data_IF_834281557559
#
_entry.id   IF_834281557559
#
_cell.length_a   1.000
_cell.length_b   1.000
_cell.length_c   1.000
_cell.angle_alpha   90.00
_cell.angle_beta   90.00
_cell.angle_gamma   90.00
#
_symmetry.space_group_name_H-M   'P 1'
#
loop_
_entity.id
_entity.type
_entity.pdbx_description
1 polymer ?
#
# COMPACT_ATOMS: atom_id res chain seq x y z
N UNK A 1 33.67 60.66 -46.53
CA UNK A 1 33.12 59.86 -46.18
C UNK A 1 33.76 58.56 -45.79
N UNK A 2 33.34 59.32 -44.31
CA UNK A 2 33.96 57.83 -43.52
C UNK A 2 33.76 56.48 -43.08
N UNK A 3 34.21 55.75 -43.71
CA UNK A 3 33.70 54.38 -43.57
C UNK A 3 33.80 53.56 -41.94
N UNK A 4 32.42 53.56 -41.24
CA UNK A 4 32.92 52.29 -40.12
C UNK A 4 32.78 51.37 -40.22
N UNK A 5 33.82 50.15 -39.70
CA UNK A 5 33.55 48.98 -39.73
C UNK A 5 33.37 48.34 -38.48
N UNK A 6 32.57 48.08 -38.53
CA UNK A 6 31.52 47.10 -37.35
C UNK A 6 31.94 45.89 -37.02
N UNK A 7 32.85 45.64 -36.22
CA UNK A 7 33.53 44.48 -35.89
C UNK A 7 32.65 43.66 -35.24
N UNK A 8 32.55 42.31 -35.85
CA UNK A 8 31.62 41.18 -35.36
C UNK A 8 32.13 40.88 -33.89
N UNK A 9 30.91 40.50 -33.08
CA UNK A 9 30.48 39.87 -32.06
C UNK A 9 31.05 38.81 -32.05
N UNK A 10 32.30 38.15 -31.58
CA UNK A 10 32.80 36.37 -31.29
C UNK A 10 31.76 35.56 -31.08
N UNK A 11 31.31 35.21 -31.57
CA UNK A 11 30.11 34.23 -31.45
C UNK A 11 30.69 33.31 -30.26
N UNK A 12 30.49 32.94 -29.36
CA UNK A 12 31.06 31.95 -28.18
C UNK A 12 30.27 31.07 -28.17
N UNK A 13 29.94 29.96 -28.45
CA UNK A 13 29.54 28.52 -28.24
C UNK A 13 29.24 27.98 -27.47
N UNK A 14 28.42 28.45 -26.61
CA UNK A 14 27.84 27.74 -25.04
C UNK A 14 27.96 26.61 -25.39
N UNK A 15 28.56 25.41 -25.15
CA UNK A 15 28.29 23.93 -25.01
C UNK A 15 27.25 24.08 -24.37
N UNK A 16 26.17 23.20 -24.78
CA UNK A 16 25.10 23.04 -24.28
C UNK A 16 25.72 22.03 -22.83
N UNK A 17 24.86 22.10 -21.51
CA UNK A 17 24.91 21.41 -20.54
C UNK A 17 24.95 19.94 -20.78
N UNK A 18 26.04 19.25 -20.56
CA UNK A 18 25.91 18.39 -20.78
C UNK A 18 24.23 17.58 -19.67
N UNK A 19 23.24 17.31 -20.25
CA UNK A 19 22.05 16.52 -19.42
C UNK A 19 22.28 15.60 -18.58
N UNK A 20 21.88 15.65 -17.39
CA UNK A 20 22.60 14.25 -16.66
C UNK A 20 21.59 13.49 -17.34
N UNK A 21 22.66 12.22 -17.55
CA UNK A 21 22.21 10.62 -18.15
C UNK A 21 20.96 10.42 -17.59
N UNK A 22 19.64 9.91 -18.14
CA UNK A 22 18.25 9.32 -17.79
C UNK A 22 18.54 7.72 -16.82
N UNK A 23 18.58 7.70 -15.89
CA UNK A 23 18.24 6.82 -14.56
C UNK A 23 16.95 6.28 -14.81
N UNK A 24 17.34 4.85 -14.33
CA UNK A 24 16.00 4.40 -13.74
C UNK A 24 15.72 3.81 -12.38
N UNK A 25 14.62 4.36 -12.09
CA UNK A 25 14.59 3.61 -10.54
C UNK A 25 13.19 2.87 -10.36
N UNK A 26 12.97 2.01 -9.46
CA UNK A 26 11.62 1.28 -8.77
C UNK A 26 11.25 2.37 -7.63
N UNK A 27 9.94 3.21 -7.89
CA UNK A 27 8.96 4.12 -6.94
C UNK A 27 9.00 3.82 -5.56
N UNK A 28 8.76 2.45 -5.60
CA UNK A 28 8.92 1.61 -4.55
C UNK A 28 9.44 1.61 -3.18
N UNK A 29 11.11 1.70 -3.82
CA UNK A 29 12.04 1.58 -2.89
C UNK A 29 12.77 2.87 -2.45
N UNK A 30 12.28 4.01 -2.87
CA UNK A 30 12.21 5.13 -2.27
C UNK A 30 11.46 5.41 -0.77
N UNK A 31 10.31 4.05 -0.71
CA UNK A 31 9.77 4.11 1.40
C UNK A 31 11.13 3.38 1.64
N UNK A 32 12.53 3.15 1.35
CA UNK A 32 13.18 2.29 1.70
C UNK A 32 12.57 0.63 1.88
N UNK A 33 12.37 -0.24 3.06
CA UNK A 33 12.14 -1.40 2.93
C UNK A 33 9.68 -0.87 2.97
N UNK A 34 9.45 -1.59 2.13
CA UNK A 34 8.15 -1.14 1.49
C UNK A 34 7.52 -2.14 2.27
N UNK A 35 6.84 -1.75 3.59
CA UNK A 35 5.59 -2.37 4.06
C UNK A 35 4.42 -2.43 3.69
N UNK A 36 3.51 -3.56 4.10
CA UNK A 36 2.49 -4.20 3.72
C UNK A 36 1.65 -4.35 4.78
N UNK A 37 0.80 -3.69 5.75
CA UNK A 37 0.76 -4.04 7.01
C UNK A 37 -0.29 -3.59 7.53
N UNK A 38 -1.31 -2.76 6.64
CA UNK A 38 -2.56 -2.68 7.15
C UNK A 38 -3.43 -2.66 5.70
N UNK A 39 -4.95 -2.70 5.63
CA UNK A 39 -5.91 -2.90 4.61
C UNK A 39 -6.09 -1.66 4.71
N UNK A 40 -5.71 -1.04 3.37
CA UNK A 40 -6.30 0.52 3.09
C UNK A 40 -7.61 0.84 3.46
N UNK A 41 -8.01 1.85 4.65
CA UNK A 41 -8.95 2.62 4.83
C UNK A 41 -9.63 2.33 3.79
N UNK A 42 -11.37 1.89 3.55
CA UNK A 42 -12.08 2.36 2.62
C UNK A 42 -12.80 3.85 2.77
N UNK A 43 -12.09 4.77 3.57
CA UNK A 43 -12.94 6.13 3.60
C UNK A 43 -12.53 7.27 2.20
N UNK A 44 -11.25 6.02 1.64
CA UNK A 44 -10.70 6.91 1.03
C UNK A 44 -10.41 5.64 -0.05
N UNK A 45 -10.93 5.45 -1.54
CA UNK A 45 -11.15 5.21 -2.49
C UNK A 45 -9.53 5.37 -3.14
N UNK A 46 -8.64 4.69 -3.76
CA UNK A 46 -7.38 4.93 -4.25
C UNK A 46 -7.71 6.79 -4.91
N UNK A 47 -7.05 7.42 -4.43
CA UNK A 47 -7.06 9.16 -4.82
C UNK A 47 -5.29 8.92 -5.39
N UNK A 48 -5.05 10.06 -6.62
CA UNK A 48 -4.08 10.79 -6.92
C UNK A 48 -3.19 11.14 -5.71
N UNK A 49 -1.76 10.85 -5.25
CA UNK A 49 -1.33 10.97 -3.52
C UNK A 49 -1.45 9.67 -2.93
N UNK A 50 -2.36 8.68 -2.50
CA UNK A 50 -2.68 7.82 -2.13
C UNK A 50 -3.14 6.51 -2.43
N UNK A 51 -1.93 5.87 -3.69
CA UNK A 51 -1.62 5.00 -4.20
C UNK A 51 -2.37 3.71 -2.76
N UNK A 52 -3.03 3.00 -3.13
CA UNK A 52 -2.75 1.77 -2.24
C UNK A 52 -1.90 0.69 -2.99
N UNK A 53 -0.85 0.47 -1.20
CA UNK A 53 0.35 -0.25 -1.58
C UNK A 53 0.07 -1.52 -2.57
N UNK A 54 -0.94 -1.87 -2.36
CA UNK A 54 -1.64 -3.46 -3.06
C UNK A 54 -3.02 -3.33 -3.29
N UNK A 55 -3.31 -4.42 -4.40
CA UNK A 55 -4.78 -5.03 -4.55
C UNK A 55 -5.16 -6.27 -4.32
N UNK A 56 -5.98 -6.81 -4.02
CA UNK A 56 -6.28 -8.48 -3.80
C UNK A 56 -7.45 -8.66 -5.47
N UNK A 57 -7.14 -9.74 -5.95
CA UNK A 57 -8.05 -10.81 -6.55
C UNK A 57 -8.64 -11.46 -5.68
N UNK A 58 -9.54 -11.71 -5.15
CA UNK A 58 -9.53 -12.51 -4.16
C UNK A 58 -10.34 -14.11 -4.88
N UNK A 59 -11.13 -13.48 -6.02
CA UNK A 59 -11.35 -15.36 -7.27
C UNK A 59 -10.05 -15.85 -7.39
N UNK A 60 -9.34 -15.32 -8.24
CA UNK A 60 -7.70 -15.95 -8.29
C UNK A 60 -6.77 -16.16 -6.82
N UNK A 61 -6.94 -15.82 -5.45
CA UNK A 61 -6.15 -16.20 -4.69
C UNK A 61 -5.09 -15.11 -4.40
N UNK A 62 -4.94 -14.25 -5.46
CA UNK A 62 -3.82 -13.11 -5.27
C UNK A 62 -3.83 -11.76 -4.89
N UNK A 63 -3.08 -11.46 -4.18
CA UNK A 63 -2.36 -10.04 -3.42
C UNK A 63 -1.42 -9.56 -4.01
N UNK A 64 -1.95 -8.55 -5.22
CA UNK A 64 -0.93 -7.98 -6.11
C UNK A 64 -0.48 -6.51 -5.85
N UNK A 65 1.12 -6.70 -5.56
CA UNK A 65 1.75 -5.12 -4.89
C UNK A 65 2.61 -5.05 -6.44
N UNK A 66 1.72 -4.06 -6.98
CA UNK A 66 2.17 -2.93 -8.26
C UNK A 66 3.86 -2.34 -8.05
N UNK A 67 4.47 -2.79 -9.02
CA UNK A 67 5.64 -1.95 -8.80
C UNK A 67 6.44 -1.41 -9.93
N UNK A 68 6.20 -0.08 -10.25
CA UNK A 68 6.72 0.92 -10.82
C UNK A 68 7.91 1.26 -11.39
N UNK A 69 8.55 0.87 -12.79
CA UNK A 69 9.51 1.86 -12.96
C UNK A 69 9.43 2.88 -13.47
N UNK A 70 9.93 4.09 -13.03
CA UNK A 70 10.13 4.96 -13.75
C UNK A 70 11.75 5.89 -14.50
N UNK A 71 11.42 6.50 -14.86
CA UNK A 71 12.67 7.23 -15.97
C UNK A 71 12.46 8.82 -15.40
N UNK A 72 14.17 8.95 -14.82
CA UNK A 72 14.07 10.22 -14.43
C UNK A 72 14.74 10.92 -15.71
N UNK A 73 14.63 12.21 -15.94
CA UNK A 73 15.38 12.91 -17.49
C UNK A 73 14.01 13.37 -18.00
N UNK A 74 14.41 14.02 -18.85
CA UNK A 74 14.13 15.23 -19.58
C UNK A 74 13.25 14.63 -21.16
N UNK A 75 14.44 13.46 -21.72
CA UNK A 75 14.07 12.75 -22.78
C UNK A 75 12.80 11.64 -22.36
N UNK A 76 12.08 10.69 -23.18
CA UNK A 76 11.35 9.65 -23.15
C UNK A 76 11.54 9.01 -24.36
N UNK A 77 12.67 9.55 -25.06
CA UNK A 77 12.79 8.93 -26.42
C UNK A 77 13.13 7.42 -26.16
N UNK A 78 13.02 6.77 -26.75
CA UNK A 78 12.60 5.40 -27.02
C UNK A 78 12.29 4.14 -26.58
N UNK A 79 12.09 3.28 -26.77
CA UNK A 79 11.49 1.95 -25.48
C UNK A 79 12.80 1.51 -24.90
N UNK A 80 12.41 1.10 -23.52
CA UNK A 80 13.58 0.92 -22.72
C UNK A 80 12.76 -0.70 -22.18
N UNK A 81 13.90 -1.67 -22.33
CA UNK A 81 13.10 -2.76 -21.44
C UNK A 81 14.08 -3.18 -20.04
N UNK A 82 13.36 -3.51 -19.18
CA UNK A 82 13.81 -3.67 -17.94
C UNK A 82 13.40 -4.87 -17.70
N UNK A 83 14.56 -5.67 -16.55
CA UNK A 83 14.52 -7.16 -16.03
C UNK A 83 14.08 -7.05 -14.59
N UNK A 84 12.94 -7.60 -13.90
CA UNK A 84 12.69 -7.39 -12.74
C UNK A 84 13.01 -9.10 -12.19
N UNK A 85 13.88 -9.25 -11.08
CA UNK A 85 14.81 -10.29 -10.57
C UNK A 85 14.73 -10.41 -9.33
N UNK A 86 14.10 -11.64 -8.53
CA UNK A 86 14.26 -11.77 -6.94
C UNK A 86 15.47 -11.81 -6.66
N UNK A 87 15.98 -11.29 -5.19
CA UNK A 87 17.04 -11.15 -4.67
C UNK A 87 16.92 -11.87 -3.07
N UNK A 88 16.58 -13.41 -2.95
CA UNK A 88 16.90 -13.86 -1.61
C UNK A 88 17.95 -13.43 -0.52
N UNK A 89 19.08 -13.39 -1.36
CA UNK A 89 19.85 -13.01 -0.60
C UNK A 89 19.93 -11.86 0.06
N UNK A 90 19.78 -10.61 -0.66
CA UNK A 90 19.89 -9.41 0.06
C UNK A 90 18.43 -9.21 1.41
N UNK A 91 17.10 -10.40 1.14
CA UNK A 91 16.55 -10.26 2.20
C UNK A 91 16.96 -11.01 3.39
N UNK A 92 17.83 -12.13 3.27
CA UNK A 92 18.65 -13.23 4.42
C UNK A 92 19.80 -12.04 5.38
N UNK A 93 20.30 -11.04 4.19
CA UNK A 93 21.43 -9.94 4.98
C UNK A 93 20.54 -9.61 5.94
N UNK A 94 19.50 -9.08 5.20
CA UNK A 94 18.74 -7.80 6.15
C UNK A 94 17.96 -8.74 7.40
N UNK A 95 17.29 -9.65 7.58
CA UNK A 95 17.47 -10.74 8.57
C UNK A 95 18.16 -10.57 9.56
N UNK A 96 19.18 -10.77 9.11
CA UNK A 96 21.05 -11.07 9.49
C UNK A 96 21.30 -9.86 10.13
N UNK A 97 21.17 -8.35 9.69
CA UNK A 97 21.32 -7.50 9.89
C UNK A 97 20.01 -6.81 11.29
N UNK A 98 19.26 -7.44 11.85
CA UNK A 98 17.77 -7.36 12.64
C UNK A 98 17.06 -6.62 11.60
N UNK A 99 17.69 -5.85 10.98
CA UNK A 99 16.69 -4.86 9.58
C UNK A 99 15.12 -5.22 9.92
N UNK A 100 14.88 -6.71 9.56
CA UNK A 100 13.89 -7.45 9.10
C UNK A 100 13.02 -8.51 10.47
N UNK A 101 12.94 -7.72 11.63
CA UNK A 101 13.05 -8.18 12.85
C UNK A 101 11.37 -9.31 12.70
N UNK A 102 11.65 -10.48 13.11
CA UNK A 102 10.44 -11.66 12.49
C UNK A 102 10.19 -12.09 11.15
N UNK A 103 10.45 -11.46 10.50
CA UNK A 103 10.64 -11.67 8.65
C UNK A 103 11.10 -13.19 8.89
N UNK A 104 10.34 -13.40 7.67
CA UNK A 104 10.93 -14.43 6.95
C UNK A 104 11.03 -15.00 5.35
N UNK A 105 12.11 -15.24 4.28
CA UNK A 105 11.84 -15.29 2.77
C UNK A 105 10.75 -15.97 2.42
N UNK A 106 9.68 -15.06 1.84
CA UNK A 106 8.71 -15.27 1.22
C UNK A 106 9.22 -16.19 -0.01
N UNK A 107 8.57 -17.69 -0.06
CA UNK A 107 8.62 -18.78 -0.55
C UNK A 107 8.72 -18.45 -2.13
N UNK A 108 9.42 -19.32 -2.89
CA UNK A 108 9.74 -18.77 -4.57
C UNK A 108 8.54 -19.27 -5.40
N UNK A 109 7.82 -20.27 -5.23
CA UNK A 109 6.61 -20.73 -5.06
C UNK A 109 5.07 -20.19 -5.00
N UNK A 110 5.35 -19.08 -4.07
CA UNK A 110 4.26 -18.96 -3.22
C UNK A 110 4.43 -17.18 -3.94
N UNK A 111 5.15 -16.73 -5.01
CA UNK A 111 4.64 -15.83 -5.66
C UNK A 111 5.36 -15.92 -7.37
N UNK A 112 4.65 -14.74 -8.25
CA UNK A 112 5.37 -14.26 -9.37
C UNK A 112 5.40 -13.31 -9.77
N UNK A 113 6.26 -12.63 -10.16
CA UNK A 113 6.29 -11.41 -11.34
C UNK A 113 6.88 -11.20 -12.45
N UNK A 114 6.30 -10.56 -13.48
CA UNK A 114 6.94 -10.29 -14.83
C UNK A 114 8.14 -9.72 -14.47
N UNK A 115 8.67 -10.69 -15.38
CA UNK A 115 10.67 -10.24 -14.75
C UNK A 115 10.94 -9.20 -16.12
N UNK A 116 9.58 -9.57 -17.16
CA UNK A 116 10.14 -8.78 -18.26
C UNK A 116 9.16 -7.39 -18.50
N UNK A 117 9.61 -6.09 -18.01
CA UNK A 117 8.69 -5.45 -18.28
C UNK A 117 9.32 -4.10 -19.17
N UNK A 118 8.62 -4.13 -20.40
CA UNK A 118 8.62 -2.49 -21.23
C UNK A 118 7.79 -0.93 -20.49
N UNK A 119 8.82 0.16 -20.84
CA UNK A 119 8.46 1.15 -20.94
C UNK A 119 8.55 1.64 -22.15
N UNK A 120 7.35 2.04 -22.89
CA UNK A 120 7.08 2.21 -24.39
C UNK A 120 7.58 3.48 -24.69
N UNK A 121 8.08 3.42 -25.72
CA UNK A 121 8.78 5.16 -26.46
C UNK A 121 7.25 6.45 -26.12
N UNK A 122 7.92 7.43 -25.81
CA UNK A 122 6.77 8.39 -25.09
C UNK A 122 6.28 7.96 -23.49
N UNK A 123 6.53 6.97 -23.12
CA UNK A 123 5.90 6.82 -21.52
C UNK A 123 7.22 7.29 -20.51
N UNK A 124 7.12 7.45 -19.26
CA UNK A 124 7.84 7.65 -19.01
C UNK A 124 7.63 6.44 -17.47
N UNK A 125 7.15 6.09 -17.27
CA UNK A 125 6.96 4.69 -16.41
C UNK A 125 6.46 3.21 -17.20
N UNK A 126 6.79 2.14 -16.31
CA UNK A 126 5.87 0.92 -16.94
C UNK A 126 6.03 0.06 -15.52
N UNK A 127 5.04 -0.57 -15.39
CA UNK A 127 4.85 -1.29 -14.07
C UNK A 127 4.66 -3.03 -14.19
N UNK A 128 5.05 -3.69 -13.01
CA UNK A 128 5.37 -5.23 -13.20
C UNK A 128 4.32 -5.10 -11.71
N UNK A 129 3.81 -6.29 -11.94
CA UNK A 129 2.90 -6.86 -11.13
C UNK A 129 3.70 -7.97 -10.10
N UNK A 130 3.86 -7.96 -8.94
CA UNK A 130 4.27 -8.61 -7.85
C UNK A 130 3.04 -9.29 -7.38
N UNK A 131 2.86 -10.59 -7.86
CA UNK A 131 1.55 -11.55 -7.89
C UNK A 131 1.74 -12.36 -6.53
N UNK A 132 1.43 -12.33 -5.30
CA UNK A 132 1.47 -13.54 -4.02
C UNK A 132 0.55 -14.08 -3.66
N UNK A 133 0.72 -15.08 -3.64
CA UNK A 133 -0.44 -16.31 -3.02
C UNK A 133 -1.19 -15.67 -1.88
N UNK A 134 -2.34 -15.28 -2.03
CA UNK A 134 -2.86 -14.91 -1.16
C UNK A 134 -3.84 -15.90 0.06
N UNK A 135 -3.63 -17.07 -0.48
CA UNK A 135 -4.27 -18.51 0.36
C UNK A 135 -2.83 -18.58 0.76
N UNK A 136 -1.96 -19.17 0.49
CA UNK A 136 -0.73 -19.18 1.32
C UNK A 136 -0.70 -18.21 2.75
N UNK A 137 -0.72 -16.97 2.36
CA UNK A 137 -1.25 -16.02 3.17
C UNK A 137 -1.85 -15.79 4.78
N UNK A 138 -3.23 -16.13 3.82
CA UNK A 138 -4.24 -16.56 5.10
C UNK A 138 -4.45 -17.52 5.96
N UNK A 139 -3.61 -18.76 5.42
CA UNK A 139 -2.95 -20.22 5.43
C UNK A 139 -1.97 -19.53 7.10
N UNK A 140 -1.51 -18.93 6.86
CA UNK A 140 -0.04 -18.34 7.96
C UNK A 140 -0.45 -17.10 8.89
N UNK A 141 -1.14 -16.67 9.83
CA UNK A 141 -1.70 -15.59 10.02
C UNK A 141 -0.40 -15.26 11.44
N UNK A 142 -0.28 -14.02 11.62
CA UNK A 142 0.32 -13.30 12.44
C UNK A 142 2.23 -13.98 12.03
N UNK A 143 2.41 -14.07 10.72
CA UNK A 143 3.90 -14.13 10.23
C UNK A 143 4.44 -12.78 9.58
N UNK A 144 5.71 -12.67 9.39
CA UNK A 144 5.98 -11.51 8.38
C UNK A 144 7.03 -12.51 6.88
N UNK A 145 6.37 -11.89 6.39
CA UNK A 145 7.32 -12.68 4.62
C UNK A 145 7.81 -11.29 3.97
N UNK A 146 8.84 -11.49 3.45
CA UNK A 146 9.97 -10.42 2.83
C UNK A 146 10.33 -10.89 1.55
N UNK A 147 10.41 -10.20 0.74
CA UNK A 147 10.75 -10.13 -0.74
C UNK A 147 11.72 -9.05 -1.60
N UNK A 148 13.05 -9.50 -1.91
CA UNK A 148 13.30 -8.38 -2.43
C UNK A 148 13.48 -8.46 -4.26
N UNK A 149 13.10 -7.31 -4.97
CA UNK A 149 12.95 -7.48 -6.20
C UNK A 149 14.33 -6.43 -6.43
N UNK A 150 15.01 -7.06 -7.59
CA UNK A 150 15.85 -5.64 -8.30
C UNK A 150 15.39 -5.65 -9.78
N UNK A 151 15.77 -4.59 -10.05
CA UNK A 151 15.61 -4.02 -11.41
C UNK A 151 16.92 -3.51 -12.02
N UNK A 152 16.99 -4.65 -13.57
CA UNK A 152 18.66 -3.87 -14.37
C UNK A 152 18.15 -3.50 -15.54
N UNK A 153 19.21 -2.83 -16.64
CA UNK A 153 18.58 -2.77 -17.81
C UNK A 153 20.14 -2.73 -18.38
N UNK A 154 20.11 -2.86 -19.48
CA UNK A 154 21.56 -2.91 -20.27
C UNK A 154 21.32 -1.68 -21.04
N UNK A 155 20.33 -1.56 -21.57
CA UNK A 155 19.60 -0.08 -22.07
C UNK A 155 20.59 1.57 -21.79
N UNK A 156 20.01 1.62 -19.92
CA UNK A 156 19.68 2.36 -19.36
C UNK A 156 20.57 2.38 -17.58
N UNK A 157 21.19 3.54 -17.59
CA UNK A 157 21.52 3.12 -15.80
C UNK A 157 20.16 3.30 -14.80
N UNK A 158 20.63 2.02 -14.36
CA UNK A 158 19.91 2.36 -12.37
C UNK A 158 20.42 2.88 -11.39
N UNK A 159 18.84 3.76 -10.87
CA UNK A 159 19.91 4.49 -10.15
C UNK A 159 20.39 3.29 -8.53
N UNK A 160 20.94 3.50 -8.12
CA UNK A 160 21.92 2.28 -7.54
C UNK A 160 21.40 2.61 -5.69
N UNK A 161 20.71 3.61 -5.64
CA UNK A 161 19.94 3.58 -3.96
C UNK A 161 18.85 3.25 -4.46
N UNK A 162 18.29 2.86 -5.53
CA UNK A 162 16.90 2.97 -5.93
C UNK A 162 16.33 1.84 -7.04
N UNK A 163 17.50 0.67 -7.36
CA UNK A 163 17.26 -0.38 -8.08
C UNK A 163 16.57 -1.87 -7.04
N UNK A 164 16.61 -1.47 -6.19
CA UNK A 164 16.18 -2.84 -5.42
C UNK A 164 14.98 -2.26 -4.66
N UNK A 165 13.60 -2.99 -4.33
CA UNK A 165 12.73 -2.87 -3.55
C UNK A 165 12.92 -4.03 -2.49
N UNK A 166 12.92 -3.50 -1.14
CA UNK A 166 12.36 -4.63 -0.45
C UNK A 166 10.57 -4.77 0.03
N UNK A 167 9.60 -5.60 -0.43
CA UNK A 167 8.33 -5.95 -0.45
C UNK A 167 8.32 -6.59 1.19
N UNK A 168 7.47 -6.08 2.77
CA UNK A 168 7.40 -6.70 4.00
C UNK A 168 6.18 -6.91 4.10
N UNK A 169 5.53 -7.91 4.26
CA UNK A 169 4.11 -8.60 4.19
C UNK A 169 3.60 -9.41 5.38
N UNK A 170 2.67 -8.24 6.46
CA UNK A 170 2.62 -8.63 7.40
C UNK A 170 1.33 -9.24 7.69
N UNK A 171 1.17 -10.62 7.39
CA UNK A 171 -0.38 -11.11 7.60
C UNK A 171 -1.39 -11.23 8.65
N UNK A 172 -0.80 -9.89 9.48
CA UNK A 172 -1.48 -9.53 10.69
C UNK A 172 -2.86 -8.55 10.10
N UNK A 173 -2.57 -8.30 8.82
CA UNK A 173 -3.44 -7.43 8.14
C UNK A 173 -4.37 -8.11 7.72
N UNK A 174 -4.08 -9.88 7.39
CA UNK A 174 -5.32 -10.40 6.85
C UNK A 174 -6.55 -10.79 8.18
N UNK A 175 -6.41 -10.43 9.04
CA UNK A 175 -6.59 -10.79 10.36
C UNK A 175 -7.84 -9.27 11.01
N UNK A 176 -8.77 -9.10 10.47
CA UNK A 176 -9.80 -7.99 11.08
C UNK A 176 -10.02 -8.22 12.57
N UNK A 177 -9.69 -7.08 13.10
CA UNK A 177 -10.08 -6.84 14.59
C UNK A 177 -11.59 -6.21 14.63
N UNK A 178 -12.02 -6.82 14.90
CA UNK A 178 -13.67 -5.68 15.44
C UNK A 178 -13.43 -4.97 16.78
N UNK A 179 -13.55 -3.46 16.56
CA UNK A 179 -13.46 -2.72 18.06
C UNK A 179 -14.24 -1.65 18.00
N UNK A 180 -14.71 -0.66 19.18
CA UNK A 180 -15.51 0.30 19.12
C UNK A 180 -15.29 0.88 20.26
N UNK A 181 -15.49 1.69 20.63
CA UNK A 181 -16.12 3.09 22.03
C UNK A 181 -17.35 3.20 21.32
N UNK A 182 -17.89 3.64 22.44
CA UNK A 182 -19.10 4.13 22.79
C UNK A 182 -19.16 5.60 23.85
N UNK A 183 -20.49 6.76 23.37
CA UNK A 183 -21.05 7.89 24.00
C UNK A 183 -22.22 7.70 24.31
N UNK A 184 -22.36 7.72 25.56
CA UNK A 184 -23.93 8.03 25.82
C UNK A 184 -24.28 9.55 25.94
N UNK A 185 -25.44 10.23 25.27
CA UNK A 185 -25.62 11.45 25.29
C UNK A 185 -25.82 11.68 26.72
N UNK A 186 -24.87 13.19 27.49
CA UNK A 186 -25.58 13.17 28.58
C UNK A 186 -26.89 13.59 28.96
N UNK A 187 -28.06 14.16 27.72
CA UNK A 187 -29.55 14.44 28.11
C UNK A 187 -30.29 13.58 28.34
N UNK A 188 -30.15 12.59 26.98
CA UNK A 188 -30.50 11.37 26.73
C UNK A 188 -30.27 10.14 26.63
N UNK A 189 -30.49 9.27 27.57
CA UNK A 189 -29.37 8.02 27.81
C UNK A 189 -29.80 6.90 26.68
N UNK A 190 -30.82 7.19 25.73
CA UNK A 190 -31.09 6.38 25.01
C UNK A 190 -30.44 6.70 23.61
N UNK A 191 -29.95 7.79 23.37
CA UNK A 191 -28.71 8.56 22.28
C UNK A 191 -27.49 7.93 22.73
N UNK A 192 -26.85 7.17 21.73
CA UNK A 192 -25.57 6.57 22.04
C UNK A 192 -24.44 6.91 20.70
N UNK A 193 -23.49 7.69 20.61
CA UNK A 193 -23.02 8.07 19.67
C UNK A 193 -21.65 6.67 19.60
N UNK A 194 -21.57 6.08 18.57
CA UNK A 194 -21.03 5.04 18.71
C UNK A 194 -19.49 5.31 17.27
N UNK A 195 -18.19 4.96 17.73
CA UNK A 195 -16.98 4.90 16.62
C UNK A 195 -16.51 3.58 16.99
N UNK A 196 -16.31 3.11 15.67
CA UNK A 196 -15.65 2.03 14.64
C UNK A 196 -14.08 2.68 15.38
N UNK A 197 -13.68 1.43 16.13
CA UNK A 197 -12.23 1.43 16.30
C UNK A 197 -11.70 0.36 15.73
N UNK A 198 -12.24 -0.37 14.91
CA UNK A 198 -11.54 -1.92 14.05
C UNK A 198 -10.08 -1.47 13.25
N UNK A 199 -9.75 -2.74 13.25
CA UNK A 199 -8.73 -2.19 12.52
C UNK A 199 -8.17 -3.69 11.42
N UNK A 200 -7.57 -3.58 10.52
CA UNK A 200 -7.73 -4.46 9.64
C UNK A 200 -9.23 -4.94 8.47
N UNK A 201 -9.65 -3.72 8.95
CA UNK A 201 -11.29 -4.03 7.96
C UNK A 201 -11.44 -3.37 6.99
N UNK A 202 -12.44 -3.78 5.63
CA UNK A 202 -12.60 -3.89 4.31
C UNK A 202 -14.28 -3.06 4.56
N UNK A 203 -15.09 -3.34 5.62
CA UNK A 203 -16.02 -2.95 5.71
C UNK A 203 -16.40 -3.40 7.19
N UNK A 204 -17.59 -2.61 8.00
CA UNK A 204 -18.35 -2.91 9.02
C UNK A 204 -19.60 -2.31 9.44
N UNK A 205 -20.02 -3.36 9.86
CA UNK A 205 -21.93 -3.39 10.13
C UNK A 205 -22.25 -3.45 12.11
N UNK A 206 -22.87 -2.56 12.09
CA UNK A 206 -23.48 -2.43 13.33
C UNK A 206 -24.97 -3.22 13.45
N UNK A 207 -24.95 -4.08 14.46
CA UNK A 207 -26.27 -4.73 14.49
C UNK A 207 -26.58 -4.14 16.50
N UNK A 208 -28.03 -3.26 16.34
CA UNK A 208 -27.86 -2.65 17.74
C UNK A 208 -28.54 -3.75 18.57
N UNK A 209 -29.09 -4.73 18.21
CA UNK A 209 -29.34 -5.57 18.66
C UNK A 209 -31.37 -5.46 19.50
N UNK A 210 -31.55 -4.08 18.83
CA UNK A 210 -33.28 -3.67 18.97
C UNK A 210 -33.65 -3.95 17.38
N UNK A 211 -32.93 -4.79 16.43
CA UNK A 211 -33.61 -4.98 15.01
C UNK A 211 -33.82 -4.23 14.09
N UNK A 212 -32.66 -2.79 14.47
CA UNK A 212 -32.05 -2.24 13.56
C UNK A 212 -30.31 -2.20 13.85
N UNK A 213 -29.78 -1.88 12.64
CA UNK A 213 -28.90 -1.98 11.74
C UNK A 213 -28.52 -0.63 11.03
N UNK A 214 -27.00 -0.43 11.08
CA UNK A 214 -25.86 0.62 10.49
C UNK A 214 -24.52 0.24 9.50
N UNK A 215 -24.32 0.94 8.78
CA UNK A 215 -22.86 0.76 7.95
C UNK A 215 -21.93 1.87 8.38
N UNK A 216 -22.98 3.35 8.68
CA UNK A 216 -22.08 4.41 8.92
C UNK A 216 -20.88 3.73 10.24
N UNK A 217 -19.67 4.70 9.57
CA UNK A 217 -18.58 4.68 10.42
C UNK A 217 -18.59 4.85 11.70
N UNK A 218 -19.53 5.57 12.38
CA UNK A 218 -19.69 6.22 13.66
C UNK A 218 -21.51 6.80 13.53
N UNK A 219 -21.95 5.95 13.89
CA UNK A 219 -23.80 5.91 13.82
C UNK A 219 -24.10 6.25 15.44
N UNK A 220 -25.03 7.48 15.26
CA UNK A 220 -26.09 8.29 16.45
C UNK A 220 -27.02 7.62 16.56
N UNK A 221 -27.24 6.43 17.50
CA UNK A 221 -28.52 5.36 17.92
C UNK A 221 -29.15 5.77 18.73
N UNK A 222 -30.63 5.84 18.59
CA UNK A 222 -31.71 6.07 19.66
C UNK A 222 -32.41 4.91 20.01
N UNK A 223 -32.45 3.90 21.06
CA UNK A 223 -32.32 3.08 21.88
C UNK A 223 -34.15 2.93 22.10
N UNK A 224 -35.50 2.02 21.85
CA UNK A 224 -36.15 1.99 22.87
C UNK A 224 -36.25 1.92 23.81
N UNK A 225 -35.49 1.20 24.61
CA UNK A 225 -35.38 0.51 26.17
C UNK A 225 -34.58 0.27 26.17
N UNK A 226 -33.46 -0.04 27.74
CA UNK A 226 -32.51 -0.36 28.14
C UNK A 226 -32.67 -1.28 28.02
N UNK A 227 -31.03 -2.07 28.58
CA UNK A 227 -30.68 -3.77 28.75
C UNK A 227 -30.20 -4.36 27.57
N UNK A 228 -29.56 -3.80 26.20
CA UNK A 228 -29.48 -4.83 25.10
C UNK A 228 -28.03 -4.71 24.96
N UNK A 229 -27.33 -5.86 24.43
CA UNK A 229 -26.08 -6.39 23.70
C UNK A 229 -26.13 -6.03 22.79
N UNK A 230 -24.55 -5.03 22.86
CA UNK A 230 -24.78 -4.37 21.75
C UNK A 230 -23.59 -5.08 20.34
N UNK A 231 -23.38 -5.43 19.15
CA UNK A 231 -22.21 -5.97 18.59
C UNK A 231 -21.81 -5.01 17.05
N UNK A 232 -20.62 -5.03 17.28
CA UNK A 232 -19.82 -4.86 15.76
C UNK A 232 -18.86 -5.82 14.98
N UNK A 233 -20.15 -5.73 13.72
CA UNK A 233 -19.22 -7.31 12.67
C UNK A 233 -18.48 -6.46 11.84
N UNK A 234 -17.34 -7.02 11.96
CA UNK A 234 -16.27 -6.51 11.25
C UNK A 234 -15.71 -7.33 10.14
N UNK A 235 -15.92 -7.03 8.64
CA UNK A 235 -15.32 -7.95 7.41
C UNK A 235 -13.90 -7.67 6.87
N UNK A 236 -12.95 -8.12 6.80
CA UNK A 236 -11.51 -7.91 6.43
C UNK A 236 -11.70 -8.94 4.97
N UNK A 237 -9.64 -9.00 4.75
CA UNK A 237 -9.49 -9.95 3.66
C UNK A 237 -9.94 -10.92 4.06
N UNK A 238 -9.95 -11.89 5.41
CA UNK A 238 -10.14 -12.99 5.89
C UNK A 238 -11.71 -12.90 6.38
N UNK A 239 -12.30 -13.64 6.50
CA UNK A 239 -13.30 -12.92 7.10
C UNK A 239 -13.23 -13.87 8.30
N UNK A 240 -14.68 -13.29 9.74
CA UNK A 240 -14.37 -13.82 10.84
C UNK A 240 -14.54 -12.68 12.27
N UNK A 241 -14.31 -11.73 12.27
CA UNK A 241 -14.45 -11.25 13.54
C UNK A 241 -15.89 -10.09 13.92
N UNK A 242 -15.86 -10.21 15.01
CA UNK A 242 -17.11 -10.05 15.81
C UNK A 242 -16.69 -9.29 16.91
N UNK A 243 -17.36 -8.09 17.60
CA UNK A 243 -17.03 -8.14 18.72
C UNK A 243 -18.49 -7.70 19.45
N UNK A 244 -18.49 -7.91 20.82
CA UNK A 244 -19.46 -7.55 21.12
C UNK A 244 -19.24 -6.51 22.71
N UNK A 245 -20.10 -5.67 23.03
CA UNK A 245 -20.15 -4.78 23.91
C UNK A 245 -21.04 -4.80 24.87
N UNK A 246 -20.98 -4.90 26.20
CA UNK A 246 -22.35 -4.90 26.97
C UNK A 246 -21.89 -2.97 27.44
N UNK A 247 -23.12 -2.49 27.07
CA UNK A 247 -23.64 -0.99 27.49
C UNK A 247 -23.64 -0.85 29.35
N UNK A 248 -23.01 -0.77 30.40
CA UNK A 248 -24.01 -1.01 31.37
C UNK A 248 -24.89 -0.26 31.59
N UNK A 249 -25.96 -1.05 32.46
CA UNK A 249 -27.34 -0.55 32.57
C UNK A 249 -27.39 1.07 33.38
N UNK A 250 -27.22 1.88 32.53
CA UNK A 250 -27.23 3.19 32.58
C UNK A 250 -28.81 3.33 33.87
N UNK A 251 -28.71 3.24 34.33
CA UNK A 251 -29.65 4.13 35.62
C UNK A 251 -30.94 4.06 35.51
N UNK A 252 -31.88 3.74 35.90
CA UNK A 252 -33.25 4.57 35.84
C UNK A 252 -33.20 5.13 37.11
N UNK A 253 -33.39 6.46 36.65
CA UNK A 253 -33.25 7.52 38.01
C UNK A 253 -34.42 6.90 38.42
#
# INVERSE_FOLDING_TARGET
MTMAMLSSCKFKKIDDAMFPEEKLYIAAAANGIYWINSVPSSANLPTPGNPSRFSTNLSEGRMIVPLGIYRGGISNSNTVEVTMTPKTDTVQKLIANGQLNGATLLPSEKYNINSALVIPHGQTTGFSDLNVDLNFLKSNPNQIYAIAIEASSSQRTMNPLLNTVVVVIDTRLLVPSANFSYKVDATDWKKITFNNTSSNIISSEWDFGDGTSSMENQPLHTFPSAGVVRSVIARGLKPGAARQGRIPDCYRP
#
